data_IF_331122396677
#
_entry.id   IF_331122396677
#
_cell.length_a   1.000
_cell.length_b   1.000
_cell.length_c   1.000
_cell.angle_alpha   90.00
_cell.angle_beta   90.00
_cell.angle_gamma   90.00
#
_symmetry.space_group_name_H-M   'P 1'
#
loop_
_entity.id
_entity.type
_entity.pdbx_description
1 polymer ?
#
# COMPACT_ATOMS: atom_id res chain seq x y z
N UNK A 1 -8.40 -21.68 -47.74
CA UNK A 1 -7.97 -20.25 -46.86
C UNK A 1 -8.95 -19.77 -46.01
N UNK A 2 -8.33 -20.28 -44.55
CA UNK A 2 -9.07 -20.02 -43.14
C UNK A 2 -8.17 -20.71 -42.54
N UNK A 3 -6.67 -20.25 -42.25
CA UNK A 3 -5.93 -21.42 -41.02
C UNK A 3 -4.91 -20.24 -40.68
N UNK A 4 -5.00 -18.47 -40.63
CA UNK A 4 -4.43 -17.29 -40.80
C UNK A 4 -4.87 -16.56 -38.96
N UNK A 5 -6.39 -16.69 -39.57
CA UNK A 5 -6.66 -15.42 -38.25
C UNK A 5 -6.84 -16.12 -37.04
N UNK A 6 -6.54 -17.00 -36.65
CA UNK A 6 -6.77 -17.82 -35.05
C UNK A 6 -5.19 -18.10 -34.96
N UNK A 7 -3.68 -17.59 -35.85
CA UNK A 7 -2.53 -17.73 -34.80
C UNK A 7 -2.11 -16.50 -34.80
N UNK A 8 -2.61 -15.35 -35.50
CA UNK A 8 -2.60 -13.63 -35.14
C UNK A 8 -2.98 -13.34 -33.98
N UNK A 9 -4.26 -13.99 -33.21
CA UNK A 9 -4.90 -14.04 -31.81
C UNK A 9 -4.17 -14.53 -31.01
N UNK A 10 -3.96 -15.89 -31.28
CA UNK A 10 -2.66 -16.38 -30.36
C UNK A 10 -1.93 -15.69 -29.83
N UNK A 11 -1.03 -15.06 -31.22
CA UNK A 11 0.46 -14.25 -30.98
C UNK A 11 0.12 -13.12 -30.46
N UNK A 12 -1.06 -12.45 -30.84
CA UNK A 12 -1.18 -11.17 -30.01
C UNK A 12 -2.01 -11.10 -28.67
N UNK A 13 -2.03 -12.40 -28.53
CA UNK A 13 -2.52 -12.60 -26.76
C UNK A 13 -1.69 -13.03 -26.02
N UNK A 14 -0.14 -13.85 -26.50
CA UNK A 14 0.66 -13.76 -25.81
C UNK A 14 1.63 -12.76 -25.95
N UNK A 15 1.43 -11.80 -27.09
CA UNK A 15 2.17 -10.85 -26.72
C UNK A 15 1.63 -9.73 -25.21
N UNK A 16 0.24 -9.60 -25.51
CA UNK A 16 -0.23 -9.02 -24.05
C UNK A 16 0.03 -9.60 -22.92
N UNK A 17 -0.01 -11.04 -23.01
CA UNK A 17 0.11 -11.76 -21.47
C UNK A 17 1.84 -11.93 -21.04
N UNK A 18 2.47 -11.64 -22.23
CA UNK A 18 3.94 -11.41 -21.83
C UNK A 18 4.69 -9.33 -21.60
N UNK A 19 3.59 -8.58 -21.56
CA UNK A 19 3.38 -7.43 -20.79
C UNK A 19 3.15 -7.12 -19.80
N UNK A 20 2.55 -8.11 -18.97
CA UNK A 20 2.53 -8.46 -17.79
C UNK A 20 3.84 -8.54 -17.17
N UNK A 21 4.62 -9.65 -17.53
CA UNK A 21 5.92 -10.14 -17.66
C UNK A 21 6.98 -8.67 -17.54
N UNK A 22 7.00 -8.20 -18.89
CA UNK A 22 7.27 -7.32 -19.16
C UNK A 22 7.80 -5.72 -18.19
N UNK A 23 7.27 -6.19 -17.29
CA UNK A 23 6.90 -5.52 -16.17
C UNK A 23 8.23 -6.29 -15.36
N UNK A 24 8.98 -6.79 -15.61
CA UNK A 24 10.35 -7.77 -14.63
C UNK A 24 11.30 -8.05 -15.44
N UNK A 25 11.08 -8.52 -16.67
CA UNK A 25 12.07 -9.30 -17.35
C UNK A 25 12.76 -8.45 -18.56
N UNK A 26 14.13 -8.07 -18.58
CA UNK A 26 13.91 -7.42 -20.24
C UNK A 26 14.17 -7.85 -21.58
N UNK A 27 13.58 -6.93 -21.92
CA UNK A 27 13.00 -7.37 -23.80
C UNK A 27 14.28 -7.83 -24.66
N UNK A 28 15.65 -7.83 -24.52
CA UNK A 28 16.53 -8.75 -25.12
C UNK A 28 16.61 -9.79 -24.49
N UNK A 29 16.12 -10.30 -22.99
CA UNK A 29 16.06 -11.10 -22.07
C UNK A 29 14.62 -12.09 -22.98
N UNK A 30 13.40 -11.47 -23.02
CA UNK A 30 12.82 -12.25 -23.67
C UNK A 30 12.81 -13.21 -24.84
N UNK A 31 13.49 -12.80 -26.41
CA UNK A 31 13.60 -13.57 -26.78
C UNK A 31 14.49 -14.58 -26.71
N UNK A 32 15.67 -14.75 -25.93
CA UNK A 32 16.44 -15.71 -25.33
C UNK A 32 15.26 -17.05 -24.40
N UNK A 33 14.37 -16.41 -23.54
CA UNK A 33 13.80 -17.16 -23.03
C UNK A 33 12.25 -17.56 -23.42
N UNK A 34 12.07 -16.91 -24.34
CA UNK A 34 10.91 -17.28 -25.40
C UNK A 34 10.68 -18.85 -25.86
N UNK A 35 12.42 -19.22 -26.52
CA UNK A 35 12.57 -20.16 -26.79
C UNK A 35 12.55 -21.26 -25.97
N UNK A 36 12.43 -21.05 -24.49
CA UNK A 36 12.87 -22.37 -23.37
C UNK A 36 11.59 -22.27 -22.58
N UNK A 37 11.04 -21.07 -22.20
CA UNK A 37 9.36 -21.44 -21.64
C UNK A 37 8.40 -21.50 -22.10
N UNK A 38 7.54 -22.34 -21.50
CA UNK A 38 6.41 -22.32 -22.25
C UNK A 38 5.36 -21.90 -21.68
N UNK A 39 4.35 -21.42 -22.04
CA UNK A 39 2.76 -20.67 -21.53
C UNK A 39 2.55 -20.63 -19.91
N UNK A 40 2.74 -22.18 -19.89
CA UNK A 40 2.93 -22.51 -18.19
C UNK A 40 3.64 -22.26 -17.04
N UNK A 41 5.20 -21.90 -17.88
CA UNK A 41 6.20 -21.55 -16.95
C UNK A 41 6.01 -19.47 -16.74
N UNK A 42 5.46 -19.13 -18.39
CA UNK A 42 5.12 -17.59 -17.75
C UNK A 42 4.14 -17.47 -17.10
N UNK A 43 2.49 -18.14 -16.91
CA UNK A 43 2.02 -18.33 -16.13
C UNK A 43 2.28 -18.23 -14.22
N UNK A 44 3.19 -19.06 -14.42
CA UNK A 44 3.46 -19.51 -12.91
C UNK A 44 4.88 -18.36 -12.24
N UNK A 45 5.47 -17.29 -13.37
CA UNK A 45 6.42 -16.93 -13.15
C UNK A 45 5.89 -15.34 -12.32
N UNK A 46 4.67 -15.14 -13.24
CA UNK A 46 3.41 -14.48 -13.06
C UNK A 46 2.71 -14.36 -11.60
N UNK A 47 2.13 -15.04 -11.53
CA UNK A 47 2.05 -16.29 -10.45
C UNK A 47 2.79 -15.78 -9.18
N UNK A 48 4.06 -16.50 -9.22
CA UNK A 48 5.24 -15.97 -8.52
C UNK A 48 5.29 -14.48 -7.79
N UNK A 49 5.94 -13.85 -8.96
CA UNK A 49 5.86 -12.09 -9.10
C UNK A 49 4.57 -11.78 -8.02
N UNK A 50 3.28 -11.58 -8.52
CA UNK A 50 2.32 -11.31 -7.95
C UNK A 50 2.76 -11.84 -6.66
N UNK A 51 2.57 -13.24 -5.95
CA UNK A 51 3.00 -13.32 -4.35
C UNK A 51 4.25 -12.73 -3.60
N UNK A 52 4.87 -12.26 -4.81
CA UNK A 52 6.06 -11.42 -4.04
C UNK A 52 6.56 -10.28 -4.01
N UNK A 53 5.15 -9.73 -4.97
CA UNK A 53 5.27 -7.69 -4.62
C UNK A 53 4.11 -7.66 -3.82
N UNK A 54 3.82 -7.22 -3.22
CA UNK A 54 2.29 -7.11 -2.53
C UNK A 54 1.91 -6.08 -3.36
N UNK A 55 0.23 -6.34 -3.33
CA UNK A 55 -0.63 -5.91 -4.05
C UNK A 55 -1.01 -4.44 -3.73
N UNK A 56 -0.13 -3.90 -2.46
CA UNK A 56 0.06 -2.36 -2.38
C UNK A 56 0.98 -1.76 -3.07
N UNK A 57 2.34 -2.43 -3.21
CA UNK A 57 3.45 -2.44 -3.68
C UNK A 57 3.03 -2.09 -5.70
N UNK A 58 1.94 -3.10 -6.29
CA UNK A 58 1.64 -2.87 -7.47
C UNK A 58 1.06 -2.25 -7.80
N UNK A 59 -0.50 -1.61 -6.92
CA UNK A 59 -1.38 -0.47 -7.10
C UNK A 59 -0.69 1.34 -6.64
N UNK A 60 0.82 1.05 -5.81
CA UNK A 60 1.08 2.19 -5.51
C UNK A 60 1.78 2.74 -7.21
N UNK A 61 3.46 1.95 -7.77
CA UNK A 61 4.04 1.78 -8.54
C UNK A 61 2.90 1.86 -10.02
N UNK A 62 1.92 1.21 -9.96
CA UNK A 62 0.86 1.77 -11.09
C UNK A 62 0.54 2.85 -11.20
N UNK A 63 0.21 3.39 -10.37
CA UNK A 63 -0.16 5.00 -9.80
C UNK A 63 0.66 5.98 -10.04
N UNK A 64 2.29 5.60 -9.70
CA UNK A 64 2.88 6.14 -9.86
C UNK A 64 3.84 6.67 -11.11
N UNK A 65 3.54 5.37 -11.88
CA UNK A 65 3.79 5.38 -13.76
C UNK A 65 2.55 6.36 -14.22
N UNK A 66 1.12 6.30 -14.12
CA UNK A 66 0.52 6.90 -14.71
C UNK A 66 0.72 7.96 -14.19
N UNK A 67 0.85 8.62 -13.43
CA UNK A 67 1.76 10.15 -12.84
C UNK A 67 2.36 10.54 -13.80
N UNK A 68 3.96 9.94 -13.96
CA UNK A 68 4.79 9.75 -14.89
C UNK A 68 4.34 9.79 -16.44
N UNK A 69 3.64 9.16 -16.51
CA UNK A 69 3.23 9.15 -18.45
C UNK A 69 2.67 10.54 -18.15
N UNK A 70 1.65 10.88 -17.56
CA UNK A 70 0.63 11.90 -17.93
C UNK A 70 1.68 13.34 -17.28
N UNK A 71 2.75 13.41 -16.52
CA UNK A 71 3.64 14.43 -16.76
C UNK A 71 4.39 14.59 -17.86
N UNK A 72 4.86 13.47 -18.35
CA UNK A 72 5.31 13.56 -19.72
C UNK A 72 4.93 13.87 -20.84
N UNK A 73 3.42 13.87 -21.20
CA UNK A 73 3.08 14.01 -22.06
C UNK A 73 2.35 15.70 -21.98
N UNK A 74 2.60 16.05 -20.92
CA UNK A 74 2.32 17.26 -20.19
C UNK A 74 3.39 18.37 -20.63
N UNK A 75 4.24 17.67 -19.93
CA UNK A 75 6.13 18.82 -20.22
C UNK A 75 6.77 18.71 -21.39
N UNK A 76 6.78 17.41 -22.30
CA UNK A 76 6.85 17.31 -23.17
C UNK A 76 6.99 16.69 -24.47
N UNK A 77 5.07 16.64 -24.26
CA UNK A 77 4.07 16.37 -25.49
C UNK A 77 4.61 14.79 -25.77
N UNK A 78 5.50 13.77 -25.20
CA UNK A 78 5.55 12.69 -25.42
C UNK A 78 5.34 11.73 -24.32
N UNK A 79 5.51 10.71 -24.73
CA UNK A 79 5.19 9.18 -23.52
C UNK A 79 6.37 9.31 -23.13
N UNK A 80 6.44 8.74 -21.77
CA UNK A 80 7.70 8.37 -20.78
C UNK A 80 8.74 7.27 -22.04
N UNK A 81 10.11 7.94 -21.73
CA UNK A 81 10.72 7.27 -22.37
C UNK A 81 11.34 6.23 -21.71
N UNK A 82 11.88 5.38 -22.48
CA UNK A 82 12.61 4.54 -22.03
C UNK A 82 14.25 3.76 -23.09
N UNK A 83 15.31 4.47 -22.26
CA UNK A 83 15.95 4.96 -20.87
C UNK A 83 15.11 6.19 -20.74
N UNK A 84 15.26 6.57 -19.65
CA UNK A 84 15.14 7.82 -19.08
C UNK A 84 16.22 9.03 -19.57
N UNK A 85 15.99 10.14 -20.31
CA UNK A 85 17.17 11.12 -20.52
C UNK A 85 17.65 11.51 -18.99
N UNK A 86 18.88 12.03 -18.41
CA UNK A 86 19.28 12.06 -17.16
C UNK A 86 18.41 13.89 -16.73
N UNK A 87 18.47 14.76 -18.41
CA UNK A 87 18.01 15.57 -18.26
C UNK A 87 16.36 16.16 -18.03
N UNK A 88 15.65 14.87 -18.61
CA UNK A 88 14.02 14.33 -17.97
C UNK A 88 13.65 14.56 -16.46
N UNK A 89 14.86 13.35 -16.01
CA UNK A 89 15.01 13.06 -14.43
C UNK A 89 15.07 14.48 -13.40
N UNK A 90 16.17 15.30 -14.14
CA UNK A 90 16.42 16.68 -13.45
C UNK A 90 14.92 17.70 -13.66
N UNK A 91 14.42 17.79 -14.71
CA UNK A 91 13.35 18.54 -15.33
C UNK A 91 12.22 17.70 -14.20
N UNK A 92 11.87 16.76 -13.94
CA UNK A 92 11.12 16.47 -12.79
C UNK A 92 11.24 16.67 -11.76
N UNK A 93 12.57 17.06 -11.15
CA UNK A 93 13.06 17.35 -9.97
C UNK A 93 12.61 18.77 -9.93
N UNK A 94 13.05 19.21 -10.76
CA UNK A 94 12.50 20.82 -10.84
C UNK A 94 11.00 21.23 -10.97
N UNK A 95 10.32 20.67 -11.38
CA UNK A 95 8.90 20.89 -11.90
C UNK A 95 8.01 20.47 -10.49
N UNK A 96 8.63 19.99 -9.34
CA UNK A 96 8.04 19.76 -7.83
C UNK A 96 8.80 19.94 -7.27
N UNK A 97 9.88 20.41 -6.92
CA UNK A 97 10.45 20.80 -5.69
C UNK A 97 11.13 22.05 -5.84
N UNK A 98 10.45 22.88 -6.52
CA UNK A 98 10.42 24.55 -6.68
C UNK A 98 10.00 25.02 -5.34
N UNK A 99 10.59 26.10 -5.13
CA UNK A 99 10.15 27.18 -3.83
C UNK A 99 8.87 28.63 -4.26
N UNK A 100 7.53 28.12 -3.24
CA UNK A 100 6.47 28.83 -3.42
C UNK A 100 7.36 30.06 -2.90
N UNK A 101 8.00 30.68 -2.47
CA UNK A 101 8.13 32.10 -2.24
C UNK A 101 8.84 32.77 -3.41
N UNK A 102 9.84 32.00 -4.02
CA UNK A 102 10.60 32.48 -5.43
C UNK A 102 9.18 32.48 -6.79
N UNK A 103 8.32 31.68 -6.24
CA UNK A 103 7.18 31.20 -7.67
C UNK A 103 6.58 32.54 -7.37
N UNK A 104 6.24 33.14 -6.66
CA UNK A 104 5.62 34.17 -5.96
C UNK A 104 6.58 35.53 -6.27
N UNK A 105 8.15 35.36 -6.87
CA UNK A 105 8.46 36.48 -7.68
C UNK A 105 8.58 36.43 -9.25
N UNK A 106 8.64 34.95 -9.33
CA UNK A 106 8.92 34.45 -10.79
C UNK A 106 7.86 33.08 -10.98
N UNK A 107 6.54 34.18 -11.92
CA UNK A 107 5.54 32.64 -12.52
C UNK A 107 6.43 31.73 -12.92
N UNK A 108 7.62 31.60 -13.27
CA UNK A 108 8.28 30.12 -14.44
C UNK A 108 8.98 29.27 -13.19
N UNK A 109 9.34 29.56 -12.25
CA UNK A 109 10.25 29.14 -11.47
C UNK A 109 8.91 27.80 -10.53
N UNK A 110 9.84 26.63 -11.16
CA UNK A 110 9.24 25.12 -10.85
C UNK A 110 8.29 24.45 -12.01
N UNK A 111 6.76 24.24 -11.88
CA UNK A 111 6.45 23.67 -12.62
C UNK A 111 5.27 24.74 -13.79
N UNK A 112 5.69 24.83 -14.67
CA UNK A 112 4.71 25.72 -15.99
C UNK A 112 3.48 25.37 -15.49
N UNK A 113 2.27 26.69 -15.38
CA UNK A 113 1.41 26.21 -15.10
C UNK A 113 0.43 25.76 -16.39
N UNK A 114 0.84 25.66 -17.50
CA UNK A 114 0.03 24.75 -18.62
C UNK A 114 0.33 23.38 -18.51
N UNK A 115 1.29 23.04 -17.55
CA UNK A 115 1.44 21.60 -17.34
C UNK A 115 0.65 20.89 -16.36
N UNK A 116 0.73 22.01 -15.26
CA UNK A 116 -0.01 22.15 -14.18
C UNK A 116 -1.49 21.94 -14.30
N UNK A 117 -1.89 22.77 -15.16
CA UNK A 117 -3.70 22.68 -16.04
C UNK A 117 -4.06 21.30 -16.25
N UNK A 118 -2.88 20.83 -17.42
CA UNK A 118 -3.14 19.55 -17.98
C UNK A 118 -3.18 18.46 -17.17
N UNK A 119 -2.28 18.39 -15.94
CA UNK A 119 -2.35 17.37 -15.23
C UNK A 119 -3.37 17.03 -14.10
N UNK A 120 -4.39 18.57 -13.87
CA UNK A 120 -5.45 18.72 -13.06
C UNK A 120 -6.78 18.45 -13.70
N UNK A 121 -6.73 18.27 -15.05
CA UNK A 121 -7.78 18.64 -15.78
C UNK A 121 -7.66 16.34 -16.44
N UNK A 122 -6.52 16.26 -16.08
CA UNK A 122 -6.30 14.41 -15.95
C UNK A 122 -6.62 13.70 -14.79
N UNK A 123 -7.01 14.45 -13.63
CA UNK A 123 -6.90 14.17 -12.73
C UNK A 123 -6.09 13.63 -11.79
N UNK A 124 -4.93 13.59 -12.35
CA UNK A 124 -3.69 12.97 -11.89
C UNK A 124 -3.01 14.04 -10.94
N UNK A 125 -2.96 15.42 -10.92
CA UNK A 125 -2.44 16.42 -10.04
C UNK A 125 -3.22 17.47 -9.23
N UNK A 126 -3.60 16.90 -7.92
CA UNK A 126 -4.82 17.12 -6.81
C UNK A 126 -4.29 18.33 -5.82
N UNK A 127 -3.14 18.82 -5.62
CA UNK A 127 -2.56 20.13 -4.47
C UNK A 127 -1.48 20.84 -5.86
N UNK A 128 -2.23 22.10 -5.17
CA UNK A 128 -1.26 23.06 -5.66
C UNK A 128 -0.11 23.01 -5.00
N UNK A 129 1.01 23.69 -5.75
CA UNK A 129 1.92 23.85 -4.71
C UNK A 129 3.33 22.87 -5.28
N UNK A 130 4.34 22.79 -4.66
CA UNK A 130 5.54 21.52 -4.75
C UNK A 130 4.84 20.81 -3.84
N UNK A 131 5.60 19.11 -4.70
CA UNK A 131 5.02 17.82 -4.36
C UNK A 131 6.09 18.05 -2.61
N UNK A 132 5.88 17.09 -1.55
CA UNK A 132 6.73 16.51 -0.77
C UNK A 132 7.78 15.75 -1.21
N UNK A 133 9.58 15.75 -0.80
CA UNK A 133 10.38 15.24 -1.43
C UNK A 133 10.09 13.68 -0.98
N UNK A 134 9.42 13.31 -0.41
CA UNK A 134 9.25 11.87 -0.29
C UNK A 134 8.16 11.37 -1.47
N UNK A 135 7.70 12.06 -2.17
CA UNK A 135 6.45 12.12 -2.71
C UNK A 135 6.90 11.76 -4.38
N UNK A 136 7.99 12.34 -4.50
CA UNK A 136 9.10 12.51 -5.39
C UNK A 136 9.96 11.99 -5.19
N UNK A 137 10.57 11.37 -4.44
CA UNK A 137 11.52 10.09 -4.70
C UNK A 137 10.99 9.13 -4.61
N UNK A 138 9.93 8.95 -4.13
CA UNK A 138 9.10 7.73 -4.05
C UNK A 138 8.70 7.20 -5.80
N UNK A 139 8.20 8.22 -6.42
CA UNK A 139 7.93 8.47 -8.06
C UNK A 139 8.96 7.62 -9.06
N UNK A 140 10.32 8.60 -8.50
CA UNK A 140 11.77 8.61 -9.02
C UNK A 140 12.55 6.93 -8.64
N UNK A 141 12.03 6.47 -7.13
CA UNK A 141 12.29 5.05 -7.22
C UNK A 141 11.14 3.83 -7.92
N UNK A 142 9.96 4.44 -8.51
CA UNK A 142 8.95 3.47 -8.80
C UNK A 142 9.71 3.77 -10.47
N UNK A 143 10.17 4.70 -10.87
CA UNK A 143 10.57 4.76 -12.45
C UNK A 143 12.13 3.66 -12.31
N UNK A 144 12.55 3.87 -11.33
CA UNK A 144 14.17 3.32 -11.91
C UNK A 144 13.71 1.67 -11.44
N UNK A 145 13.11 1.03 -10.21
CA UNK A 145 12.39 0.13 -10.24
C UNK A 145 12.10 -0.33 -11.40
N UNK A 146 11.23 -0.33 -11.97
CA UNK A 146 10.77 0.09 -13.67
C UNK A 146 11.97 -0.33 -14.57
N UNK A 147 12.96 0.22 -14.53
CA UNK A 147 14.14 0.24 -15.33
C UNK A 147 15.15 -1.01 -15.12
N UNK A 148 15.08 -1.45 -13.89
CA UNK A 148 15.64 -2.45 -13.65
C UNK A 148 15.16 -3.45 -14.34
N UNK A 149 13.56 -3.84 -14.22
CA UNK A 149 12.39 -4.40 -14.30
C UNK A 149 12.70 -4.74 -16.00
N UNK A 150 12.93 -3.58 -16.71
CA UNK A 150 12.64 -3.73 -18.52
C UNK A 150 14.59 -4.30 -18.75
N UNK A 151 15.64 -4.26 -17.22
CA UNK A 151 17.03 -4.70 -18.10
C UNK A 151 17.98 -3.39 -18.33
N UNK A 152 16.83 -1.98 -18.17
CA UNK A 152 17.30 -0.92 -18.53
C UNK A 152 18.28 -0.33 -17.24
N UNK A 153 19.70 0.33 -17.70
CA UNK A 153 19.91 1.02 -16.77
C UNK A 153 19.52 2.87 -17.09
N UNK A 154 19.27 3.33 -15.38
CA UNK A 154 18.92 5.01 -15.69
C UNK A 154 19.77 5.91 -14.98
N UNK A 155 19.85 7.01 -14.91
CA UNK A 155 20.10 8.52 -14.58
C UNK A 155 20.06 8.28 -12.81
N UNK A 156 19.10 7.16 -12.17
CA UNK A 156 18.79 7.42 -10.94
C UNK A 156 19.31 7.20 -9.77
N UNK A 157 20.65 7.04 -9.98
CA UNK A 157 21.74 6.67 -9.53
C UNK A 157 23.14 8.27 -9.59
N UNK A 158 22.81 8.93 -10.81
CA UNK A 158 23.75 9.68 -10.97
C UNK A 158 24.17 10.60 -9.63
N UNK A 159 25.34 11.65 -9.52
CA UNK A 159 25.52 12.45 -9.01
C UNK A 159 24.85 13.93 -8.89
N UNK A 160 24.42 13.75 -10.07
CA UNK A 160 23.73 14.89 -10.69
C UNK A 160 22.47 15.09 -9.74
N UNK A 161 21.98 13.90 -9.99
CA UNK A 161 20.35 13.78 -9.39
C UNK A 161 20.64 13.81 -7.91
N UNK A 162 21.46 13.07 -7.13
CA UNK A 162 21.72 12.94 -5.92
C UNK A 162 21.43 14.14 -5.31
N UNK A 163 22.76 15.02 -5.87
CA UNK A 163 22.69 16.59 -5.69
C UNK A 163 21.74 17.69 -5.65
N UNK A 164 21.22 17.35 -6.79
CA UNK A 164 19.87 18.31 -7.26
C UNK A 164 18.56 18.21 -5.95
N UNK A 165 18.36 16.76 -5.70
CA UNK A 165 17.54 16.35 -4.77
C UNK A 165 18.01 16.44 -3.33
N UNK A 166 19.42 16.53 -2.77
CA UNK A 166 19.83 16.89 -1.56
C UNK A 166 19.13 18.53 -1.40
N UNK A 167 19.82 19.67 -2.46
CA UNK A 167 19.98 20.83 -2.48
C UNK A 167 18.17 21.20 -2.58
N UNK A 168 17.52 20.89 -3.48
CA UNK A 168 15.89 21.28 -3.42
C UNK A 168 15.26 21.00 -1.92
N UNK A 169 15.47 19.76 -0.94
CA UNK A 169 15.48 19.44 0.32
C UNK A 169 15.47 20.56 0.80
N UNK A 170 16.78 20.86 0.66
CA UNK A 170 17.09 22.27 1.59
C UNK A 170 16.72 23.46 1.42
N UNK A 171 16.78 23.35 0.11
CA UNK A 171 15.69 24.35 0.17
C UNK A 171 14.62 25.31 0.58
N UNK A 172 13.44 23.65 0.37
CA UNK A 172 12.49 23.48 0.89
C UNK A 172 11.93 24.64 2.10
N UNK A 173 12.93 24.53 2.87
CA UNK A 173 12.97 24.71 4.56
C UNK A 173 11.33 24.00 5.42
N UNK A 174 11.35 23.08 4.02
CA UNK A 174 10.39 22.11 5.56
C UNK A 174 10.31 21.35 6.53
N UNK A 175 10.04 22.00 7.35
CA UNK A 175 10.28 21.50 9.01
C UNK A 175 9.23 20.03 8.77
N UNK A 176 10.22 18.58 9.27
CA UNK A 176 9.80 17.76 9.11
C UNK A 176 8.06 17.63 9.83
N UNK A 177 6.79 17.42 9.68
CA UNK A 177 5.97 17.53 10.50
C UNK A 177 5.55 15.94 10.67
N UNK A 178 5.77 15.07 11.87
CA UNK A 178 4.75 13.99 12.16
C UNK A 178 3.34 14.47 11.33
N UNK A 179 2.56 13.47 10.88
CA UNK A 179 1.36 13.31 10.58
C UNK A 179 0.28 13.07 11.99
N UNK A 180 1.04 12.64 13.25
CA UNK A 180 0.25 12.53 14.44
C UNK A 180 1.43 13.50 15.24
N UNK A 181 1.04 13.79 16.17
CA UNK A 181 1.62 14.52 17.30
C UNK A 181 2.02 13.25 18.12
N UNK A 182 1.63 12.37 18.73
CA UNK A 182 1.34 11.31 19.58
C UNK A 182 1.03 9.83 19.19
N UNK A 183 1.62 9.32 19.57
CA UNK A 183 0.94 7.98 19.06
C UNK A 183 -0.56 7.65 20.20
N UNK A 184 -1.17 6.65 19.62
CA UNK A 184 -2.45 6.31 20.39
C UNK A 184 -1.93 5.61 21.73
N UNK A 185 -2.60 6.15 22.97
CA UNK A 185 -2.29 5.73 24.09
C UNK A 185 -3.20 4.76 24.65
N UNK A 186 -3.05 4.00 25.63
CA UNK A 186 -4.48 3.49 26.55
C UNK A 186 -5.33 4.54 26.38
N UNK A 187 -5.35 5.80 27.04
CA UNK A 187 -6.59 6.46 27.25
C UNK A 187 -7.36 7.00 26.19
N UNK A 188 -6.14 7.09 24.83
CA UNK A 188 -6.95 7.45 23.50
C UNK A 188 -7.87 6.27 22.96
N UNK A 189 -7.30 4.93 23.15
CA UNK A 189 -8.18 3.61 22.76
C UNK A 189 -9.24 3.67 23.85
N UNK A 190 -9.12 3.66 25.17
CA UNK A 190 -10.30 3.71 25.67
C UNK A 190 -11.32 4.67 25.32
N UNK A 191 -11.42 5.87 25.45
CA UNK A 191 -11.86 6.72 24.51
C UNK A 191 -12.71 6.48 23.24
N UNK A 192 -12.04 5.70 22.79
CA UNK A 192 -12.57 5.24 21.29
C UNK A 192 -13.91 3.97 21.92
N UNK A 193 -13.26 3.18 22.60
CA UNK A 193 -13.81 1.86 22.79
C UNK A 193 -14.88 2.49 23.73
N UNK A 194 -15.06 3.86 24.28
CA UNK A 194 -16.57 4.21 25.12
C UNK A 194 -17.76 4.14 24.04
N UNK A 195 -17.09 4.46 23.01
CA UNK A 195 -18.21 5.02 21.71
C UNK A 195 -18.85 3.52 21.05
N UNK A 196 -18.81 2.37 21.67
CA UNK A 196 -18.95 1.60 21.15
C UNK A 196 -19.97 0.75 21.98
N UNK A 197 -21.59 0.76 21.92
CA UNK A 197 -22.12 -0.05 22.37
C UNK A 197 -22.09 -1.83 22.38
N UNK A 198 -22.43 -2.32 23.12
CA UNK A 198 -22.34 -3.98 23.32
C UNK A 198 -23.46 -4.77 22.60
N UNK A 199 -24.39 -3.84 22.22
CA UNK A 199 -25.87 -4.22 21.55
C UNK A 199 -25.86 -4.10 19.71
N UNK A 200 -25.01 -3.85 19.51
CA UNK A 200 -24.90 -3.64 17.69
C UNK A 200 -23.91 -4.56 17.47
N UNK A 201 -24.00 -5.69 16.70
CA UNK A 201 -23.10 -6.49 15.30
C UNK A 201 -22.15 -5.11 15.30
N UNK A 202 -22.08 -3.93 14.49
CA UNK A 202 -21.37 -2.89 14.04
C UNK A 202 -20.37 -2.56 15.22
N UNK A 203 -20.85 -2.13 16.24
CA UNK A 203 -20.12 -1.65 17.60
C UNK A 203 -19.35 -2.99 17.90
N UNK A 204 -19.92 -4.78 18.42
CA UNK A 204 -19.10 -5.54 18.55
C UNK A 204 -17.79 -5.47 17.20
N UNK A 205 -18.04 -5.39 16.23
CA UNK A 205 -16.74 -5.37 14.98
C UNK A 205 -16.12 -4.65 15.65
N UNK A 206 -16.08 -3.07 15.56
CA UNK A 206 -15.36 -2.03 15.46
C UNK A 206 -14.78 -1.83 16.87
N UNK A 207 -15.28 -2.68 17.98
CA UNK A 207 -14.92 -2.75 19.60
C UNK A 207 -13.53 -3.65 19.09
N UNK A 208 -13.91 -5.21 18.73
CA UNK A 208 -13.00 -5.70 18.38
C UNK A 208 -12.04 -5.61 17.35
N UNK A 209 -11.91 -4.82 16.25
CA UNK A 209 -11.17 -4.24 15.52
C UNK A 209 -9.96 -3.07 16.18
N UNK A 210 -10.47 -2.64 17.10
CA UNK A 210 -9.53 -1.10 17.59
C UNK A 210 -8.65 -2.31 18.92
N UNK A 211 -9.31 -3.08 19.53
CA UNK A 211 -8.34 -3.61 20.69
C UNK A 211 -7.44 -4.61 19.99
N UNK A 212 -7.66 -5.49 18.85
CA UNK A 212 -7.08 -6.68 17.77
C UNK A 212 -5.81 -5.83 17.50
N UNK A 213 -6.30 -4.63 16.95
CA UNK A 213 -5.17 -3.47 16.19
C UNK A 213 -4.11 -2.96 16.96
N UNK A 214 -4.83 -2.46 18.33
CA UNK A 214 -3.34 -1.90 19.38
C UNK A 214 -3.03 -3.16 20.12
N UNK A 215 -3.05 -4.34 20.58
CA UNK A 215 -3.00 -5.26 21.20
C UNK A 215 -2.04 -6.40 20.15
N UNK A 216 -2.15 -6.47 19.28
CA UNK A 216 -0.95 -7.00 17.99
C UNK A 216 0.28 -6.08 17.74
N UNK A 217 0.27 -5.00 18.36
CA UNK A 217 1.36 -4.00 17.96
C UNK A 217 1.26 -3.37 16.70
N UNK A 218 -0.31 -1.73 16.88
CA UNK A 218 -0.31 -1.42 16.14
C UNK A 218 -0.29 -1.59 14.61
N UNK A 219 -1.02 -2.75 14.11
CA UNK A 219 -0.97 -3.40 12.72
C UNK A 219 -1.43 -2.39 11.94
N UNK A 220 -0.95 -2.49 10.51
CA UNK A 220 -1.26 -1.72 9.67
C UNK A 220 -3.13 -2.18 9.43
N UNK A 221 -4.07 -1.03 8.45
CA UNK A 221 -5.60 -1.62 8.17
C UNK A 221 -5.40 -2.41 7.23
N UNK A 222 -4.27 -2.75 6.19
CA UNK A 222 -4.44 -3.93 5.30
C UNK A 222 -4.64 -5.42 6.18
N UNK A 223 -3.48 -5.46 6.96
CA UNK A 223 -3.29 -6.48 7.68
C UNK A 223 -4.45 -6.86 8.96
N UNK A 224 -4.94 -5.84 9.43
CA UNK A 224 -6.34 -5.97 10.08
C UNK A 224 -7.92 -6.48 8.87
N UNK A 225 -7.75 -5.84 7.67
CA UNK A 225 -8.58 -5.73 6.70
C UNK A 225 -8.12 -7.81 5.91
N UNK A 226 -7.16 -7.89 5.88
CA UNK A 226 -6.68 -9.23 5.59
C UNK A 226 -6.81 -10.48 6.96
N UNK A 227 -7.15 -9.75 8.04
CA UNK A 227 -7.10 -11.15 8.89
C UNK A 227 -8.29 -11.67 8.83
N UNK A 228 -7.75 -13.36 8.53
CA UNK A 228 -8.62 -14.56 8.73
C UNK A 228 -8.39 -15.34 10.19
N UNK A 229 -9.74 -16.26 9.90
CA UNK A 229 -9.76 -17.25 10.76
C UNK A 229 -8.34 -18.50 10.70
N UNK A 230 -8.39 -18.74 10.03
CA UNK A 230 -7.11 -19.92 9.65
C UNK A 230 -5.79 -19.25 10.27
N UNK A 231 -5.82 -18.11 10.31
CA UNK A 231 -4.24 -17.33 10.82
C UNK A 231 -4.54 -17.41 12.62
N UNK A 232 -5.72 -17.13 13.26
CA UNK A 232 -5.95 -17.64 14.57
C UNK A 232 -5.41 -19.02 15.37
N UNK A 233 -5.14 -19.13 16.47
CA UNK A 233 -4.37 -20.10 17.10
C UNK A 233 -4.88 -19.89 18.67
N UNK A 234 -5.77 -20.45 19.31
CA UNK A 234 -6.30 -20.56 20.62
C UNK A 234 -4.96 -21.19 21.07
N UNK A 235 -4.77 -20.29 22.02
CA UNK A 235 -3.26 -20.73 22.97
C UNK A 235 -3.50 -21.02 24.14
N UNK A 236 -3.04 -21.50 25.35
CA UNK A 236 -3.41 -22.32 26.82
C UNK A 236 -3.65 -20.66 27.49
N UNK A 237 -4.51 -20.66 28.24
CA UNK A 237 -4.70 -19.23 29.19
C UNK A 237 -3.63 -19.03 30.02
N UNK A 238 -3.34 -17.81 29.62
CA UNK A 238 -1.75 -17.24 30.48
C UNK A 238 -2.36 -16.24 31.69
N UNK A 239 -1.26 -16.37 32.94
CA UNK A 239 -1.89 -15.78 34.22
C UNK A 239 -1.86 -14.34 33.83
N UNK A 240 -2.72 -13.10 34.36
CA UNK A 240 -2.61 -11.80 35.11
C UNK A 240 -1.71 -11.50 35.54
N UNK A 241 -0.79 -11.87 36.47
CA UNK A 241 0.36 -11.83 36.73
C UNK A 241 1.21 -13.06 36.42
N UNK A 242 2.06 -12.87 35.57
CA UNK A 242 3.58 -13.63 35.53
C UNK A 242 4.43 -14.20 36.66
N UNK A 243 4.28 -13.70 37.60
CA UNK A 243 4.94 -13.69 38.74
C UNK A 243 4.22 -14.80 39.32
N UNK A 244 2.61 -14.87 39.60
CA UNK A 244 1.90 -15.31 39.97
C UNK A 244 0.92 -16.71 39.17
N UNK A 245 1.49 -17.67 39.01
CA UNK A 245 0.47 -19.39 38.65
C UNK A 245 -0.71 -19.11 38.78
N UNK A 246 -0.91 -18.66 40.12
CA UNK A 246 -2.47 -18.97 40.34
C UNK A 246 -3.54 -17.90 40.48
N UNK A 247 -2.78 -16.71 39.99
CA UNK A 247 -3.92 -16.06 39.47
C UNK A 247 -4.77 -16.19 38.13
N UNK A 248 -5.69 -15.09 38.27
CA UNK A 248 -6.54 -15.11 36.83
C UNK A 248 -6.31 -15.25 35.76
N UNK A 249 -6.49 -16.55 34.83
CA UNK A 249 -5.78 -16.79 33.77
C UNK A 249 -6.52 -15.91 32.91
N UNK A 250 -5.63 -15.15 31.91
CA UNK A 250 -6.81 -14.62 30.77
C UNK A 250 -6.40 -15.10 29.33
N UNK A 251 -7.71 -15.46 28.06
CA UNK A 251 -7.67 -16.65 27.33
C UNK A 251 -6.58 -15.78 26.21
N UNK A 252 -5.85 -16.47 25.39
CA UNK A 252 -4.56 -16.27 24.86
C UNK A 252 -4.91 -16.65 23.69
N UNK A 253 -4.02 -16.26 22.56
CA UNK A 253 -4.75 -16.09 21.47
C UNK A 253 -3.29 -15.78 20.03
N UNK A 254 -3.07 -16.85 19.19
CA UNK A 254 -1.87 -15.94 18.33
C UNK A 254 -1.95 -15.80 17.14
N UNK A 255 -2.01 -15.14 16.49
CA UNK A 255 -2.23 -14.22 14.97
C UNK A 255 -0.85 -14.84 14.57
N UNK A 256 -0.96 -15.58 13.45
CA UNK A 256 -0.01 -15.99 12.01
C UNK A 256 0.04 -14.55 11.23
N UNK A 257 1.04 -13.98 11.10
CA UNK A 257 1.69 -12.21 11.07
C UNK A 257 2.05 -13.25 9.06
N UNK A 258 1.08 -12.93 8.03
CA UNK A 258 1.85 -13.05 6.72
C UNK A 258 3.14 -12.32 6.29
N UNK A 259 3.84 -12.63 5.37
CA UNK A 259 4.67 -11.93 4.51
C UNK A 259 4.29 -10.21 5.36
N UNK A 260 5.21 -9.66 5.62
CA UNK A 260 5.31 -8.16 5.61
C UNK A 260 6.46 -7.66 4.61
N UNK A 261 6.72 -6.64 4.45
CA UNK A 261 7.25 -5.85 3.70
C UNK A 261 8.91 -5.83 4.30
N UNK A 262 9.15 -5.87 5.15
CA UNK A 262 10.28 -6.32 6.26
C UNK A 262 10.75 -7.71 6.64
N UNK A 263 10.38 -9.04 6.29
CA UNK A 263 10.82 -10.26 6.38
C UNK A 263 10.74 -11.40 5.22
N UNK A 264 11.73 -11.92 5.49
CA UNK A 264 12.51 -13.12 4.39
C UNK A 264 11.13 -14.05 4.86
N UNK A 265 11.17 -15.25 3.56
CA UNK A 265 10.18 -16.01 3.75
C UNK A 265 10.47 -16.97 4.88
N UNK A 266 11.31 -16.96 6.05
CA UNK A 266 11.70 -18.13 6.85
C UNK A 266 11.16 -17.85 8.18
N UNK A 267 10.71 -16.11 8.35
CA UNK A 267 10.33 -15.57 9.70
C UNK A 267 8.58 -15.91 10.00
N UNK A 268 7.97 -16.90 10.29
CA UNK A 268 7.00 -17.01 10.97
C UNK A 268 6.42 -16.05 12.03
N UNK A 269 6.34 -15.12 11.55
CA UNK A 269 5.86 -14.13 12.64
C UNK A 269 4.70 -14.16 13.35
N UNK A 270 4.78 -14.30 14.41
CA UNK A 270 3.55 -14.64 15.51
C UNK A 270 3.62 -13.34 16.34
N UNK A 271 2.24 -12.44 16.35
CA UNK A 271 1.53 -11.68 17.18
C UNK A 271 0.51 -12.64 18.19
N UNK A 272 1.26 -12.19 19.45
CA UNK A 272 0.43 -13.14 21.01
C UNK A 272 -0.64 -11.85 21.70
N UNK A 273 -1.68 -11.99 21.73
CA UNK A 273 -2.94 -11.34 21.97
C UNK A 273 -3.45 -12.35 23.37
N UNK A 274 -3.95 -11.41 24.61
CA UNK A 274 -4.29 -11.98 25.75
C UNK A 274 -5.21 -10.96 26.38
N UNK A 275 -6.43 -11.49 26.81
CA UNK A 275 -7.29 -10.90 27.86
C UNK A 275 -8.01 -10.47 26.86
N UNK A 276 -8.58 -8.87 27.38
CA UNK A 276 -9.67 -8.44 26.57
C UNK A 276 -10.29 -8.52 24.89
N UNK A 277 -9.03 -7.94 24.31
CA UNK A 277 -8.62 -8.41 22.41
C UNK A 277 -9.59 -9.92 22.52
N UNK A 278 -8.97 -10.75 23.00
CA UNK A 278 -9.32 -12.22 22.72
C UNK A 278 -10.79 -12.51 23.01
N UNK A 279 -10.84 -11.87 23.91
CA UNK A 279 -12.74 -12.03 24.17
C UNK A 279 -13.86 -10.70 23.09
N UNK A 280 -13.24 -9.71 22.85
CA UNK A 280 -13.41 -8.85 22.39
C UNK A 280 -13.52 -9.69 20.35
N UNK A 281 -12.57 -10.22 20.18
CA UNK A 281 -12.66 -11.02 18.91
C UNK A 281 -13.09 -12.13 18.93
N UNK A 282 -13.91 -13.21 19.93
CA UNK A 282 -14.23 -14.16 20.36
C UNK A 282 -15.99 -14.11 20.56
N UNK A 283 -16.21 -12.99 20.80
CA UNK A 283 -17.96 -12.16 21.40
C UNK A 283 -18.35 -11.54 19.65
N UNK A 284 -17.31 -11.05 18.72
CA UNK A 284 -17.49 -10.74 17.20
C UNK A 284 -17.48 -12.08 16.52
N UNK A 285 -16.70 -12.99 16.26
CA UNK A 285 -16.72 -14.39 16.00
C UNK A 285 -17.76 -14.81 16.03
N UNK A 286 -18.41 -15.24 17.29
CA UNK A 286 -19.81 -15.63 17.97
C UNK A 286 -21.12 -15.19 17.38
N UNK A 287 -21.06 -13.55 17.62
CA UNK A 287 -22.06 -12.67 17.12
C UNK A 287 -22.37 -12.83 15.68
N UNK A 288 -21.02 -12.60 15.14
CA UNK A 288 -21.70 -12.92 13.19
C UNK A 288 -21.28 -14.15 13.23
N UNK A 289 -21.15 -15.15 13.58
CA UNK A 289 -21.67 -16.85 13.33
C UNK A 289 -20.56 -17.09 12.05
N UNK A 290 -19.02 -16.69 12.26
CA UNK A 290 -17.57 -16.52 11.51
C UNK A 290 -17.33 -17.58 12.00
N UNK A 291 -17.00 -19.15 10.86
CA UNK A 291 -16.08 -20.17 11.56
C UNK A 291 -15.13 -19.73 10.41
N UNK A 292 -14.54 -19.80 8.80
CA UNK A 292 -13.88 -19.67 8.45
C UNK A 292 -13.88 -18.35 7.47
N UNK A 293 -12.50 -18.12 6.95
CA UNK A 293 -12.23 -17.10 6.15
C UNK A 293 -11.94 -15.26 6.98
N UNK A 294 -12.83 -14.30 6.18
CA UNK A 294 -12.43 -13.33 6.29
C UNK A 294 -12.63 -12.79 8.03
N UNK A 295 -12.26 -12.22 8.39
CA UNK A 295 -12.18 -12.11 10.16
C UNK A 295 -13.50 -11.38 10.55
N UNK A 296 -13.07 -9.97 9.71
CA UNK A 296 -14.29 -8.76 9.76
C UNK A 296 -14.17 -8.43 8.39
N UNK A 297 -16.10 -8.40 8.27
CA UNK A 297 -16.73 -8.78 7.39
C UNK A 297 -17.53 -7.23 7.14
N UNK A 298 -17.82 -6.72 6.11
CA UNK A 298 -18.89 -5.71 5.48
C UNK A 298 -20.20 -6.09 6.85
N UNK A 299 -20.78 -5.01 7.06
CA UNK A 299 -22.31 -5.08 7.69
C UNK A 299 -23.43 -3.73 6.70
N UNK A 300 -24.03 -4.57 5.79
CA UNK A 300 -25.30 -3.60 5.37
C UNK A 300 -26.07 -2.66 6.16
N UNK A 301 -26.88 -2.37 5.89
CA UNK A 301 -28.08 -1.08 6.36
C UNK A 301 -29.02 -2.04 6.81
N UNK A 302 -29.34 -3.13 6.90
CA UNK A 302 -29.94 -4.29 7.28
C UNK A 302 -29.45 -5.04 8.19
N UNK A 303 -28.25 -5.29 8.39
CA UNK A 303 -27.12 -6.03 9.95
C UNK A 303 -27.28 -7.19 9.03
N UNK A 304 -27.25 -7.25 7.84
CA UNK A 304 -26.89 -8.59 7.16
C UNK A 304 -24.68 -7.81 6.24
N UNK A 305 -24.36 -9.73 7.12
CA UNK A 305 -22.70 -9.65 6.95
C UNK A 305 -22.50 -9.69 5.50
N UNK A 306 -21.65 -9.07 4.93
CA UNK A 306 -21.31 -9.17 3.38
C UNK A 306 -20.58 -10.86 3.65
N UNK A 307 -20.52 -11.42 2.42
CA UNK A 307 -19.46 -12.46 2.23
C UNK A 307 -17.80 -11.96 2.11
N UNK A 308 -17.42 -11.20 1.64
CA UNK A 308 -16.40 -10.40 1.75
C UNK A 308 -15.70 -9.93 2.48
N UNK A 309 -14.60 -9.95 2.83
CA UNK A 309 -13.91 -9.07 3.89
C UNK A 309 -13.75 -7.87 3.91
N UNK A 310 -13.37 -6.75 4.82
CA UNK A 310 -13.44 -5.38 4.81
C UNK A 310 -12.33 -5.19 3.71
N UNK A 311 -12.54 -4.07 3.09
CA UNK A 311 -11.29 -3.28 2.65
C UNK A 311 -10.55 -2.43 3.60
N UNK A 312 -8.88 -2.56 3.35
CA UNK A 312 -8.16 -1.56 4.58
C UNK A 312 -9.15 0.04 4.39
N UNK A 313 -9.58 0.59 3.39
CA UNK A 313 -10.31 1.82 3.71
C UNK A 313 -11.01 1.98 4.11
N UNK A 314 -11.70 0.77 4.36
CA UNK A 314 -13.47 0.60 5.49
C UNK A 314 -12.80 0.91 6.76
N UNK A 315 -11.63 -0.44 7.02
CA UNK A 315 -11.00 0.15 8.60
C UNK A 315 -10.33 1.72 8.90
N UNK A 316 -9.75 1.63 8.36
CA UNK A 316 -9.65 3.24 8.23
C UNK A 316 -10.56 4.26 8.42
N UNK A 317 -12.18 4.21 7.52
CA UNK A 317 -12.95 4.83 8.17
C UNK A 317 -13.94 4.92 9.15
N UNK A 318 -13.70 3.14 9.97
CA UNK A 318 -14.18 2.55 10.75
C UNK A 318 -13.55 3.55 12.05
N UNK A 319 -11.88 3.46 12.34
CA UNK A 319 -11.57 4.22 12.95
C UNK A 319 -11.01 5.30 13.12
N UNK A 320 -11.41 5.81 11.94
CA UNK A 320 -11.79 7.57 11.93
C UNK A 320 -13.10 8.10 12.69
N UNK A 321 -14.32 7.42 12.43
CA UNK A 321 -15.44 7.50 12.62
C UNK A 321 -15.28 7.50 14.38
N UNK A 322 -14.90 6.19 14.68
CA UNK A 322 -14.76 5.97 15.95
C UNK A 322 -13.91 7.26 17.13
N UNK A 323 -12.81 7.54 16.53
CA UNK A 323 -12.08 8.85 16.50
C UNK A 323 -12.96 10.10 16.94
N UNK A 324 -13.92 10.23 15.78
CA UNK A 324 -14.14 11.53 16.12
C UNK A 324 -15.24 11.64 16.66
N UNK A 325 -16.43 10.70 17.07
CA UNK A 325 -17.58 10.39 18.10
C UNK A 325 -16.75 9.98 19.51
N UNK A 326 -15.19 10.27 19.46
CA UNK A 326 -14.58 10.15 20.99
C UNK A 326 -14.26 11.69 21.12
N UNK A 327 -14.22 12.17 19.88
CA UNK A 327 -13.74 14.06 20.06
C UNK A 327 -11.91 14.33 19.77
N UNK A 328 -11.53 12.73 19.19
CA UNK A 328 -10.33 13.11 19.01
C UNK A 328 -10.01 13.70 17.45
#
# INVERSE_FOLDING_TARGET
MSDGAGVVDRETRRALALDALAAILPADRRNRLAIVLSDDDVATLRHLVKRGVGDNTLRALASDIAYLEAWCRAAIGAALPWPAPESLVLKFVAHHLWDPAERAADPEHGMPEEVASRLRVDGVLRKDGPHAPQTVQRRLASWSTLHRWKGLDGPFSSPSLKTAMRLAVRAADRVRRRKSATAVTRDVLDAMLATCSTTSLVDLRDWAILLVGFASGGRRRSELADLRVERLRDEAPVPVDPNDPASERLPCLTIRLGRTKTSSADDDRFAVIAGPPVEALKVWLAAARIEAGPVFRGIDRWGNLDGKGLSAQTVNAIVKRRAALAGI
#
